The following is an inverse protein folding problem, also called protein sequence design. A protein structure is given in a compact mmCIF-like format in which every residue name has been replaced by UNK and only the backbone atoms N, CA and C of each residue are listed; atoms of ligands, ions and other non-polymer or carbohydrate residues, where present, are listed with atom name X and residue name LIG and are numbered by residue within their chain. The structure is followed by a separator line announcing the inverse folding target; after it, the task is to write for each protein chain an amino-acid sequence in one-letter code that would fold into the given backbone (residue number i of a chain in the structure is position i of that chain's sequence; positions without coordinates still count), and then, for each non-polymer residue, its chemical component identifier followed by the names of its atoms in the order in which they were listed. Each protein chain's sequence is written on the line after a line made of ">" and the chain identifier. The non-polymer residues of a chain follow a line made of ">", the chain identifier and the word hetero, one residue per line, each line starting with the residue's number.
data_IF_230733446792
#
_entry.id   IF_230733446792
#
_cell.length_a   1.000
_cell.length_b   1.000
_cell.length_c   1.000
_cell.angle_alpha   90.00
_cell.angle_beta   90.00
_cell.angle_gamma   90.00
#
_symmetry.space_group_name_H-M   'P 1'
#
loop_
_entity.id
_entity.type
_entity.pdbx_description
1 polymer ?
#
# COMPACT_ATOMS: atom_id res chain seq x y z
N UNK A 1 59.12 2.22 -6.16
CA UNK A 1 58.33 1.42 -5.50
C UNK A 1 57.15 2.97 -4.15
N UNK A 2 56.61 3.29 -4.65
CA UNK A 2 55.66 4.05 -3.96
C UNK A 2 54.65 3.31 -3.09
N UNK A 3 54.92 3.18 -1.64
CA UNK A 3 54.07 2.45 -0.91
C UNK A 3 52.87 3.32 -0.62
N UNK A 4 51.89 3.52 -1.20
CA UNK A 4 50.86 4.13 -0.84
C UNK A 4 50.18 4.10 0.92
N UNK A 5 50.26 4.52 1.80
CA UNK A 5 50.15 4.19 3.15
C UNK A 5 48.62 4.46 3.08
N UNK A 6 47.97 3.22 4.08
CA UNK A 6 46.57 3.26 3.82
C UNK A 6 46.33 4.32 4.57
N UNK A 7 45.33 4.85 3.88
CA UNK A 7 44.46 6.23 4.33
C UNK A 7 43.66 5.95 5.53
N UNK A 8 43.43 6.45 6.38
CA UNK A 8 42.36 6.10 7.84
C UNK A 8 41.39 6.30 7.58
N UNK A 9 40.90 5.31 7.53
CA UNK A 9 39.27 5.16 7.04
C UNK A 9 38.84 5.96 8.01
N UNK A 10 37.91 7.28 7.34
CA UNK A 10 36.97 8.09 8.18
C UNK A 10 36.03 6.98 8.75
N UNK A 11 35.81 7.63 10.00
CA UNK A 11 34.91 6.95 11.08
C UNK A 11 33.74 7.31 10.48
N UNK A 12 32.56 6.83 10.91
CA UNK A 12 31.24 6.45 10.50
C UNK A 12 30.62 8.07 10.72
N UNK A 13 30.70 8.83 11.22
CA UNK A 13 30.62 10.62 11.79
C UNK A 13 31.38 11.16 10.64
N UNK A 14 32.56 11.18 9.98
CA UNK A 14 33.05 11.60 8.91
C UNK A 14 32.30 11.33 7.80
N UNK A 15 31.89 9.80 7.01
CA UNK A 15 31.13 9.11 6.22
C UNK A 15 30.13 10.24 5.80
N UNK A 16 29.06 10.15 7.58
CA UNK A 16 28.25 11.12 7.29
C UNK A 16 28.28 12.41 7.15
N UNK A 17 28.77 12.94 7.28
CA UNK A 17 29.39 14.38 7.25
C UNK A 17 29.24 14.75 5.68
N UNK A 18 29.90 13.58 5.22
CA UNK A 18 29.85 14.23 3.69
C UNK A 18 28.85 13.35 3.25
N UNK A 19 27.88 13.01 3.43
CA UNK A 19 26.41 12.55 2.86
C UNK A 19 25.34 12.98 3.62
N UNK A 20 25.15 14.93 3.82
CA UNK A 20 24.03 15.46 3.94
C UNK A 20 22.67 15.18 3.50
N UNK A 21 22.53 14.81 2.00
CA UNK A 21 21.56 13.84 1.43
C UNK A 21 21.05 12.83 2.24
N UNK A 22 21.85 12.10 2.40
CA UNK A 22 21.93 10.78 2.83
C UNK A 22 20.45 10.76 4.31
N UNK A 23 21.70 11.74 5.42
CA UNK A 23 21.03 11.69 6.65
C UNK A 23 19.72 12.88 7.04
N UNK A 24 19.54 13.73 5.69
CA UNK A 24 18.15 14.31 5.43
C UNK A 24 16.99 13.39 5.62
N UNK A 25 17.17 12.11 4.33
CA UNK A 25 16.84 11.28 4.17
C UNK A 25 16.43 9.87 4.96
N UNK A 26 17.17 9.69 6.07
CA UNK A 26 16.99 9.14 7.11
C UNK A 26 16.36 9.92 8.32
N UNK A 27 16.64 11.11 8.34
CA UNK A 27 16.03 12.00 9.32
C UNK A 27 14.18 12.11 9.18
N UNK A 28 13.99 12.09 7.78
CA UNK A 28 12.52 11.79 7.59
C UNK A 28 12.06 10.93 7.57
N UNK A 29 12.62 9.70 7.63
CA UNK A 29 11.78 8.31 7.79
C UNK A 29 11.61 8.41 9.21
N UNK A 30 12.94 8.83 9.84
CA UNK A 30 12.47 8.71 11.26
C UNK A 30 11.38 9.21 11.85
N UNK A 31 10.91 10.24 11.62
CA UNK A 31 10.38 11.37 11.21
C UNK A 31 8.77 11.32 10.97
N UNK A 32 8.75 10.61 10.00
CA UNK A 32 7.26 10.26 9.59
C UNK A 32 7.15 9.14 9.77
N UNK A 33 7.98 8.07 10.11
CA UNK A 33 7.47 6.89 11.45
C UNK A 33 7.05 7.18 12.60
N UNK A 34 7.97 8.45 13.41
CA UNK A 34 7.06 8.38 14.73
C UNK A 34 6.04 9.64 14.31
N UNK A 35 5.66 10.21 13.58
CA UNK A 35 4.98 10.71 13.01
C UNK A 35 3.32 9.76 12.98
N UNK A 36 3.61 8.70 12.25
CA UNK A 36 2.58 7.45 11.99
C UNK A 36 2.24 6.55 13.60
N UNK A 37 3.31 6.16 14.06
CA UNK A 37 3.51 5.71 15.38
C UNK A 37 2.41 6.43 16.61
N UNK A 38 2.66 7.66 16.20
CA UNK A 38 1.80 8.96 17.37
C UNK A 38 0.20 8.88 17.27
N UNK A 39 -0.51 8.02 16.25
CA UNK A 39 -1.36 8.00 15.43
C UNK A 39 -2.51 6.48 15.13
N UNK A 40 -1.28 5.80 15.72
CA UNK A 40 -1.62 4.56 15.65
C UNK A 40 -0.48 3.37 15.85
N UNK A 41 -1.11 2.14 15.14
CA UNK A 41 -0.14 0.81 14.84
C UNK A 41 0.41 1.39 13.48
N UNK A 42 1.87 1.24 13.75
CA UNK A 42 2.51 1.18 11.94
C UNK A 42 2.65 -0.08 10.96
N UNK A 43 1.67 -0.78 11.76
CA UNK A 43 1.59 -2.13 11.07
C UNK A 43 -0.13 -2.31 10.79
N UNK A 44 -0.71 -1.15 11.00
CA UNK A 44 -1.93 -0.91 10.56
C UNK A 44 -2.66 -0.77 9.30
N UNK A 45 -2.95 -1.33 8.03
CA UNK A 45 -3.02 -1.10 6.55
C UNK A 45 -4.14 0.27 6.16
N UNK A 46 -5.25 0.52 7.17
CA UNK A 46 -5.82 1.09 7.16
C UNK A 46 -5.05 2.56 7.44
N UNK A 47 -4.44 2.87 8.66
CA UNK A 47 -3.48 3.51 8.68
C UNK A 47 -2.70 4.23 7.83
N UNK A 48 -1.81 3.26 7.48
CA UNK A 48 -0.73 3.78 6.42
C UNK A 48 -1.61 4.35 5.16
N UNK A 49 -2.83 3.98 4.57
CA UNK A 49 -3.14 4.53 3.73
C UNK A 49 -3.53 5.46 3.89
N UNK A 50 -4.28 5.65 5.05
CA UNK A 50 -4.82 7.28 5.13
C UNK A 50 -3.52 8.40 5.32
N UNK A 51 -1.81 7.79 5.96
CA UNK A 51 -0.88 8.47 6.03
C UNK A 51 0.15 8.69 4.69
N UNK A 52 -0.68 8.15 3.72
CA UNK A 52 -0.06 8.18 2.07
C UNK A 52 1.00 7.30 1.62
N UNK A 53 -0.09 5.91 2.19
CA UNK A 53 1.17 4.87 1.41
C UNK A 53 0.56 4.48 -0.04
N UNK A 54 1.01 4.00 -0.83
CA UNK A 54 0.61 3.96 -2.41
C UNK A 54 -0.54 2.76 -2.46
N UNK A 55 -1.29 3.33 -2.16
CA UNK A 55 -3.28 3.26 -2.36
C UNK A 55 -3.65 3.23 -3.92
N UNK A 56 -3.54 2.10 -4.16
CA UNK A 56 -4.00 2.25 -5.67
C UNK A 56 -5.13 2.61 -6.34
N UNK A 57 -6.47 2.35 -5.51
CA UNK A 57 -7.90 3.13 -5.84
C UNK A 57 -7.26 4.84 -5.72
N UNK A 58 -6.84 4.94 -4.02
CA UNK A 58 -6.48 6.70 -3.91
C UNK A 58 -5.73 7.52 -5.11
N UNK A 59 -4.61 6.49 -5.72
CA UNK A 59 -3.89 7.56 -6.97
C UNK A 59 -5.01 7.76 -7.87
N UNK A 60 -5.89 6.90 -8.46
CA UNK A 60 -6.72 6.92 -9.49
C UNK A 60 -8.05 7.31 -8.94
N UNK A 61 -8.01 8.09 -7.83
CA UNK A 61 -9.20 9.25 -6.94
C UNK A 61 -8.56 10.29 -7.26
N UNK A 62 -7.12 10.68 -7.78
CA UNK A 62 -6.49 11.75 -7.87
C UNK A 62 -5.95 12.05 -6.98
N UNK A 63 -4.90 11.22 -6.14
CA UNK A 63 -3.90 11.37 -5.12
C UNK A 63 -2.47 11.06 -5.50
N UNK A 64 -2.11 11.28 -6.77
CA UNK A 64 -0.75 11.36 -6.78
C UNK A 64 0.53 11.77 -6.26
N UNK A 65 0.34 12.01 -5.09
CA UNK A 65 1.18 12.58 -4.71
C UNK A 65 1.85 11.13 -3.39
N UNK A 66 1.10 10.42 -3.70
CA UNK A 66 1.01 8.64 -3.13
C UNK A 66 2.77 7.87 -3.41
N UNK A 67 2.68 8.57 -5.05
CA UNK A 67 4.23 8.38 -5.52
C UNK A 67 4.79 8.20 -4.98
N UNK A 68 5.26 9.46 -4.13
CA UNK A 68 6.23 9.77 -3.61
C UNK A 68 6.47 9.68 -1.87
N UNK A 69 5.42 9.67 -1.74
CA UNK A 69 4.72 10.23 -0.28
C UNK A 69 5.27 8.48 0.64
N UNK A 70 4.57 7.13 -0.06
CA UNK A 70 4.67 6.04 -0.14
C UNK A 70 6.27 5.39 0.48
N UNK A 71 7.60 6.58 -0.02
CA UNK A 71 9.10 6.29 0.21
C UNK A 71 8.89 6.44 1.49
N UNK A 72 8.33 7.02 2.35
CA UNK A 72 9.03 7.41 3.50
C UNK A 72 7.82 6.97 4.35
N UNK A 73 7.12 5.66 4.19
CA UNK A 73 6.27 5.61 5.79
C UNK A 73 7.07 3.80 5.37
N UNK A 74 6.55 3.06 6.48
CA UNK A 74 7.67 1.50 7.18
C UNK A 74 6.47 1.39 7.57
N UNK A 75 6.20 -0.10 6.97
CA UNK A 75 5.10 -1.11 7.79
C UNK A 75 6.07 -1.48 9.25
N UNK A 76 6.14 -1.37 10.10
CA UNK A 76 6.58 -1.55 11.47
C UNK A 76 7.75 -1.14 11.70
N UNK A 77 8.19 -1.10 13.03
CA UNK A 77 9.66 -1.09 13.40
C UNK A 77 10.76 -1.56 12.52
N UNK A 78 10.44 -3.08 12.57
CA UNK A 78 11.56 -4.16 12.03
C UNK A 78 11.99 -3.68 10.53
N UNK A 79 10.97 -2.88 10.17
CA UNK A 79 11.05 -2.72 8.09
C UNK A 79 12.24 -1.22 8.24
N UNK A 80 11.53 -0.57 9.10
CA UNK A 80 11.98 0.59 9.20
C UNK A 80 14.17 0.68 9.44
N UNK A 81 14.33 -0.36 10.59
CA UNK A 81 15.34 -0.79 11.03
C UNK A 81 16.28 -1.12 9.29
N UNK A 82 15.65 -2.45 9.07
CA UNK A 82 16.12 -2.67 8.38
C UNK A 82 16.08 -2.06 6.77
N UNK A 83 15.54 -1.10 7.11
CA UNK A 83 16.13 0.23 5.50
C UNK A 83 17.05 1.09 5.82
N UNK A 84 16.40 1.48 7.11
CA UNK A 84 17.98 2.27 7.96
C UNK A 84 19.68 1.35 7.78
N UNK A 85 19.40 0.30 7.92
CA UNK A 85 20.83 0.36 8.46
C UNK A 85 21.18 -0.32 7.22
N UNK A 86 20.56 -1.05 6.65
CA UNK A 86 21.04 -1.12 4.71
C UNK A 86 21.38 -0.13 3.78
N UNK A 87 20.11 0.80 3.67
CA UNK A 87 20.45 1.99 3.20
C UNK A 87 20.90 3.16 3.15
N UNK A 88 21.09 3.10 4.24
CA UNK A 88 22.10 4.38 5.19
C UNK A 88 23.75 4.64 4.24
N UNK A 89 24.27 2.94 4.48
CA UNK A 89 25.28 3.09 4.35
C UNK A 89 25.82 3.05 2.56
N UNK A 90 24.79 2.57 1.95
CA UNK A 90 24.65 2.38 0.32
C UNK A 90 24.22 4.31 -0.07
N UNK A 91 23.33 4.62 0.18
CA UNK A 91 22.94 5.72 0.12
C UNK A 91 23.90 6.82 0.14
N UNK A 92 24.89 6.65 1.16
CA UNK A 92 26.03 7.63 1.18
C UNK A 92 27.51 7.39 0.43
N UNK A 93 27.65 5.82 0.24
CA UNK A 93 28.18 5.75 -0.87
C UNK A 93 28.35 6.49 -2.37
N UNK A 94 26.99 6.73 -2.49
CA UNK A 94 26.61 6.90 -4.13
C UNK A 94 26.18 8.60 -3.82
N UNK A 95 26.13 8.77 -2.90
CA UNK A 95 25.88 10.56 -2.84
C UNK A 95 27.76 10.70 -2.37
N UNK A 96 28.38 10.30 -1.98
CA UNK A 96 29.68 10.73 -2.12
C UNK A 96 30.66 10.28 -3.04
N UNK A 97 29.68 9.75 -4.32
CA UNK A 97 30.74 9.53 -5.68
C UNK A 97 30.09 10.27 -6.75
N UNK A 98 28.59 10.94 -6.65
CA UNK A 98 28.00 11.56 -7.54
C UNK A 98 27.54 13.12 -7.12
N UNK A 99 27.25 13.54 -5.65
CA UNK A 99 27.35 14.62 -5.12
C UNK A 99 26.13 14.43 -5.00
N UNK A 100 25.45 15.03 -3.68
CA UNK A 100 24.06 15.21 -2.93
C UNK A 100 23.07 15.70 -3.79
N UNK A 101 22.80 16.72 -4.86
CA UNK A 101 21.90 16.69 -6.11
C UNK A 101 21.62 15.94 -6.94
N UNK A 102 22.70 15.01 -7.28
CA UNK A 102 22.38 13.72 -8.51
C UNK A 102 22.20 13.14 -7.64
N UNK A 103 22.19 12.61 -6.14
CA UNK A 103 21.84 11.87 -5.47
C UNK A 103 20.58 11.92 -5.15
N UNK A 104 20.33 12.91 -4.49
CA UNK A 104 18.63 12.90 -4.28
C UNK A 104 17.92 13.06 -5.50
N UNK A 105 18.48 13.24 -6.45
CA UNK A 105 17.46 13.51 -7.82
C UNK A 105 17.08 12.17 -8.36
N UNK A 106 18.00 10.85 -8.70
CA UNK A 106 18.68 9.60 -8.32
C UNK A 106 17.42 8.85 -7.49
N UNK A 107 17.41 9.50 -5.78
CA UNK A 107 16.72 9.07 -5.11
C UNK A 107 15.35 8.98 -5.39
N UNK A 108 15.09 10.21 -5.59
CA UNK A 108 13.11 10.53 -5.72
C UNK A 108 12.90 10.09 -7.21
N UNK A 109 13.63 10.22 -8.33
CA UNK A 109 13.12 9.55 -9.59
C UNK A 109 13.09 7.40 -9.01
N UNK A 110 14.33 7.18 -8.71
CA UNK A 110 13.97 5.77 -8.27
C UNK A 110 12.65 5.38 -7.20
N UNK A 111 12.04 6.40 -6.42
CA UNK A 111 11.17 6.20 -5.71
C UNK A 111 9.79 6.32 -6.94
N UNK A 112 9.84 7.46 -7.53
CA UNK A 112 8.84 7.13 -8.49
C UNK A 112 8.77 6.13 -9.60
N UNK A 113 10.08 6.04 -9.44
CA UNK A 113 10.01 4.92 -10.90
C UNK A 113 9.12 3.24 -10.25
N UNK A 114 9.69 3.49 -8.87
CA UNK A 114 9.45 1.88 -8.41
C UNK A 114 7.85 2.36 -7.95
N UNK A 115 7.16 3.19 -7.66
CA UNK A 115 5.43 3.33 -7.70
C UNK A 115 5.08 3.15 -8.82
N UNK A 116 5.82 3.82 -9.90
CA UNK A 116 5.29 3.89 -11.26
C UNK A 116 4.69 2.15 -11.72
N UNK A 117 6.35 1.20 -11.32
CA UNK A 117 5.82 0.24 -11.76
C UNK A 117 5.26 -0.97 -11.04
N UNK A 118 5.20 -0.25 -9.41
CA UNK A 118 4.17 -0.64 -8.27
C UNK A 118 2.74 -0.86 -9.47
N UNK A 119 2.49 0.36 -9.71
CA UNK A 119 0.71 0.65 -10.08
C UNK A 119 0.68 -0.30 -11.54
N UNK A 120 1.79 -0.54 -12.54
CA UNK A 120 1.23 -1.04 -13.36
C UNK A 120 1.20 -2.60 -13.39
N UNK A 121 1.73 -2.98 -12.42
CA UNK A 121 1.75 -3.97 -12.14
C UNK A 121 0.37 -4.84 -10.97
N UNK A 122 -0.36 -3.22 -10.87
CA UNK A 122 -1.88 -3.70 -10.00
C UNK A 122 -2.01 -4.29 -8.63
N UNK A 123 -0.55 -4.02 -7.68
CA UNK A 123 -0.09 -4.53 -6.58
C UNK A 123 -1.63 -3.86 -5.94
N UNK A 124 -1.50 -4.56 -4.42
CA UNK A 124 -2.82 -3.94 -3.49
C UNK A 124 -2.50 -2.49 -2.57
N UNK A 125 -0.86 -3.01 -2.16
CA UNK A 125 -0.32 -1.46 -1.43
C UNK A 125 1.14 -1.57 -1.39
N UNK A 126 1.63 -0.32 -1.52
CA UNK A 126 2.95 -0.30 -0.75
C UNK A 126 3.08 0.55 0.39
N UNK A 127 4.41 0.72 0.76
CA UNK A 127 5.23 1.48 1.35
C UNK A 127 6.46 1.16 1.94
N UNK A 128 7.07 1.98 1.80
CA UNK A 128 8.31 1.36 2.02
C UNK A 128 9.39 2.60 1.03
N UNK A 129 11.12 2.73 2.32
CA UNK A 129 12.10 3.53 0.72
C UNK A 129 12.88 2.50 0.22
N UNK A 130 12.18 1.28 0.36
CA UNK A 130 12.59 0.43 -0.63
C UNK A 130 12.67 0.10 -1.86
N UNK A 131 11.90 0.34 -2.65
CA UNK A 131 11.98 0.81 -4.17
C UNK A 131 13.22 2.32 -4.84
N UNK A 132 13.45 3.13 -3.80
CA UNK A 132 14.15 4.27 -3.77
C UNK A 132 15.53 3.57 -3.40
N UNK A 133 15.71 2.70 -2.42
CA UNK A 133 17.26 2.30 -2.44
C UNK A 133 17.51 0.99 -3.18
N UNK A 134 16.55 0.43 -3.77
CA UNK A 134 17.11 -0.29 -4.62
C UNK A 134 17.47 -0.05 -6.17
N UNK A 135 16.78 1.13 -6.26
CA UNK A 135 17.45 2.42 -7.24
C UNK A 135 18.77 2.98 -6.96
N UNK A 136 18.84 2.83 -5.55
CA UNK A 136 20.62 3.54 -5.60
C UNK A 136 21.37 2.24 -5.61
N UNK A 137 20.74 1.50 -5.38
CA UNK A 137 21.41 -0.05 -5.39
C UNK A 137 21.66 0.07 -6.96
N UNK A 138 20.66 -0.06 -7.82
CA UNK A 138 20.97 0.06 -9.57
C UNK A 138 22.19 1.11 -9.91
N UNK A 139 22.29 2.41 -9.18
CA UNK A 139 23.27 3.45 -9.18
C UNK A 139 24.23 3.48 -9.10
N UNK A 140 24.48 2.64 -7.84
CA UNK A 140 25.46 2.19 -7.61
C UNK A 140 26.06 1.10 -8.25
N UNK A 141 25.75 0.07 -8.79
CA UNK A 141 25.98 -1.26 -9.93
C UNK A 141 26.47 -0.23 -11.48
N UNK A 142 25.70 0.39 -11.69
CA UNK A 142 25.90 1.38 -12.88
C UNK A 142 27.12 2.09 -12.92
N UNK A 143 27.55 3.12 -11.91
CA UNK A 143 28.93 4.03 -11.40
C UNK A 143 30.06 3.05 -11.75
N UNK A 144 29.79 1.45 -10.71
CA UNK A 144 31.10 0.63 -10.93
C UNK A 144 31.68 -0.05 -11.96
N UNK A 145 30.30 -0.16 -12.54
CA UNK A 145 30.44 -1.06 -13.72
C UNK A 145 30.95 0.19 -14.93
N UNK A 146 30.74 1.09 -14.75
CA UNK A 146 31.55 2.11 -15.45
C UNK A 146 32.88 2.43 -15.05
N UNK A 147 33.26 2.92 -14.05
CA UNK A 147 34.27 2.78 -13.77
C UNK A 147 35.39 1.88 -13.83
N UNK A 148 35.39 0.74 -13.52
CA UNK A 148 35.80 -0.57 -14.17
C UNK A 148 35.99 -0.93 -15.62
N UNK A 149 35.37 -0.22 -16.46
CA UNK A 149 35.35 -0.44 -18.22
C UNK A 149 34.94 -1.93 -18.32
N UNK A 150 35.00 -2.87 -17.57
CA UNK A 150 34.70 -4.80 -18.14
C UNK A 150 33.76 -5.12 -17.22
N UNK A 151 32.79 -5.95 -17.77
CA UNK A 151 32.31 -6.92 -16.95
C UNK A 151 33.15 -7.91 -15.75
N UNK A 152 33.95 -8.36 -16.13
CA UNK A 152 34.55 -9.15 -15.64
C UNK A 152 35.48 -8.58 -14.53
N UNK A 153 36.34 -7.21 -14.76
CA UNK A 153 36.60 -6.43 -13.79
C UNK A 153 35.58 -6.09 -12.40
N UNK A 154 34.57 -5.80 -12.94
CA UNK A 154 33.31 -5.73 -12.59
C UNK A 154 32.52 -6.72 -11.40
N UNK A 155 32.67 -8.10 -11.86
CA UNK A 155 32.47 -9.36 -10.89
C UNK A 155 33.87 -9.83 -10.07
N UNK A 156 35.07 -9.45 -10.88
CA UNK A 156 35.81 -9.63 -9.82
C UNK A 156 36.50 -8.38 -8.67
N UNK A 157 35.57 -7.27 -8.46
CA UNK A 157 36.17 -6.09 -7.81
C UNK A 157 35.57 -6.38 -6.51
N UNK A 158 36.46 -6.33 -5.52
CA UNK A 158 36.25 -6.00 -4.43
C UNK A 158 35.35 -5.37 -2.98
N UNK A 159 35.66 -3.85 -3.75
CA UNK A 159 34.66 -3.12 -3.44
C UNK A 159 32.73 -3.43 -4.24
N UNK A 160 32.83 -4.33 -5.04
CA UNK A 160 31.26 -4.65 -5.69
C UNK A 160 31.01 -5.91 -4.69
N UNK A 161 32.43 -6.61 -4.63
CA UNK A 161 31.89 -7.92 -3.44
C UNK A 161 31.37 -7.73 -1.72
N UNK A 162 32.30 -6.89 -1.52
CA UNK A 162 31.38 -6.12 -0.33
C UNK A 162 30.65 -5.42 -0.48
N UNK A 163 30.11 -4.38 -1.12
CA UNK A 163 29.14 -3.56 -1.43
C UNK A 163 27.72 -4.63 -1.68
N UNK A 164 27.92 -5.93 -2.56
CA UNK A 164 27.14 -6.99 -2.71
C UNK A 164 26.56 -7.74 -1.13
N UNK A 165 26.87 -7.64 -0.18
CA UNK A 165 26.51 -8.32 1.00
C UNK A 165 25.43 -6.78 1.43
N UNK A 166 25.73 -5.70 1.33
CA UNK A 166 24.55 -5.27 1.92
C UNK A 166 23.47 -5.18 0.55
N UNK A 167 23.37 -5.62 -0.35
CA UNK A 167 22.62 -6.03 -1.52
C UNK A 167 21.80 -7.11 -1.27
N UNK A 168 22.87 -8.24 -1.02
CA UNK A 168 22.10 -9.55 -0.60
C UNK A 168 21.52 -9.48 1.23
N UNK A 169 21.99 -8.59 1.66
CA UNK A 169 21.16 -8.35 3.09
C UNK A 169 19.89 -7.40 2.72
N UNK A 170 19.75 -6.36 1.97
CA UNK A 170 18.65 -5.95 1.67
C UNK A 170 17.30 -6.65 0.88
N UNK A 171 18.20 -7.58 -0.40
CA UNK A 171 17.15 -8.46 -0.45
C UNK A 171 16.71 -9.75 0.38
N UNK A 172 16.90 -10.08 1.72
CA UNK A 172 16.81 -10.92 2.34
C UNK A 172 15.86 -10.41 3.16
N UNK A 173 15.35 -9.52 3.51
CA UNK A 173 14.30 -8.39 3.80
C UNK A 173 13.21 -8.91 3.04
N UNK A 174 12.79 -9.84 2.23
CA UNK A 174 11.73 -10.24 1.56
C UNK A 174 11.18 -11.41 2.08
N UNK A 175 11.97 -12.16 2.99
CA UNK A 175 12.00 -13.83 3.14
C UNK A 175 11.35 -13.48 4.83
N UNK A 176 10.94 -12.41 4.70
CA UNK A 176 10.41 -12.36 6.62
C UNK A 176 9.53 -10.74 6.33
N UNK A 177 9.59 -10.05 5.09
CA UNK A 177 8.82 -8.64 5.00
C UNK A 177 7.79 -8.93 4.00
N UNK A 178 6.34 -8.52 3.78
CA UNK A 178 5.95 -8.37 2.75
C UNK A 178 5.83 -7.05 1.85
N UNK A 179 7.14 -7.20 0.79
CA UNK A 179 7.78 -6.34 -0.04
C UNK A 179 7.07 -6.87 -1.43
N UNK A 180 6.92 -4.91 -1.95
CA UNK A 180 7.06 -5.07 -3.63
C UNK A 180 8.04 -5.10 -4.22
N UNK A 181 7.96 -6.17 -4.91
CA UNK A 181 9.13 -6.69 -5.97
C UNK A 181 8.98 -5.81 -6.95
N UNK A 182 7.45 -5.30 -7.47
CA UNK A 182 7.53 -4.35 -9.11
C UNK A 182 8.19 -2.91 -8.39
N UNK A 183 7.94 -2.73 -7.09
CA UNK A 183 8.72 -1.39 -7.47
C UNK A 183 10.40 -1.41 -6.80
N UNK A 184 10.47 -2.76 -6.22
CA UNK A 184 12.00 -2.94 -6.20
C UNK A 184 12.98 -2.84 -7.43
N UNK A 185 11.79 -3.80 -8.62
CA UNK A 185 12.54 -3.91 -10.20
C UNK A 185 12.54 -2.46 -10.94
N UNK A 186 10.91 -1.78 -10.91
CA UNK A 186 11.22 -0.47 -11.23
C UNK A 186 12.23 0.51 -10.90
N UNK A 187 12.18 1.06 -9.43
CA UNK A 187 13.50 1.37 -8.52
C UNK A 187 14.96 1.00 -9.03
N UNK A 188 15.13 -0.23 -9.36
CA UNK A 188 15.89 -0.47 -9.57
C UNK A 188 16.91 -0.32 -11.12
N UNK A 189 15.71 -0.51 -11.99
CA UNK A 189 16.31 -0.02 -13.34
C UNK A 189 16.17 1.21 -13.69
N UNK A 190 15.32 2.54 -13.19
CA UNK A 190 15.38 3.74 -12.61
C UNK A 190 16.62 4.34 -12.29
N UNK A 191 16.85 3.78 -11.00
CA UNK A 191 18.36 4.05 -11.09
C UNK A 191 19.64 3.59 -11.19
N UNK A 192 19.27 2.70 -12.19
CA UNK A 192 20.74 1.74 -13.18
C UNK A 192 20.57 2.74 -14.25
N UNK A 193 19.42 3.20 -15.12
CA UNK A 193 19.83 4.31 -15.85
C UNK A 193 20.64 5.72 -15.44
N UNK A 194 19.78 6.11 -14.25
CA UNK A 194 20.56 7.50 -14.02
C UNK A 194 21.83 7.67 -13.33
N UNK A 195 22.72 6.20 -12.51
CA UNK A 195 23.62 6.20 -12.67
C UNK A 195 24.58 5.95 -14.06
N UNK A 196 23.98 5.60 -14.59
CA UNK A 196 24.79 5.16 -15.41
C UNK A 196 25.04 6.90 -16.33
N UNK A 197 23.99 7.41 -16.32
CA UNK A 197 23.93 8.77 -17.06
C UNK A 197 25.06 9.77 -16.10
N UNK A 198 24.79 9.61 -15.15
CA UNK A 198 25.72 10.16 -14.03
C UNK A 198 26.93 10.46 -13.92
N UNK A 199 27.60 8.79 -14.47
CA UNK A 199 28.85 8.76 -14.58
C UNK A 199 29.72 9.20 -15.39
N UNK A 200 29.37 10.06 -16.21
CA UNK A 200 30.13 10.90 -17.36
C UNK A 200 30.63 12.19 -16.90
N UNK A 201 31.66 12.07 -17.36
CA UNK A 201 32.45 13.60 -17.38
C UNK A 201 31.43 14.90 -17.93
N UNK A 202 31.19 15.59 -17.33
CA UNK A 202 30.36 17.30 -18.26
C UNK A 202 31.51 17.70 -18.81
N UNK A 203 31.14 18.15 -20.14
CA UNK A 203 29.68 18.67 -20.27
C UNK A 203 29.83 18.23 -21.90
N UNK A 204 28.37 17.83 -21.62
CA UNK A 204 27.04 18.72 -22.71
C UNK A 204 25.78 17.83 -22.89
N UNK A 205 24.61 18.90 -22.68
CA UNK A 205 23.58 18.90 -22.95
C UNK A 205 22.34 18.19 -21.98
N UNK A 206 21.62 18.86 -21.00
CA UNK A 206 20.29 17.64 -21.20
C UNK A 206 19.56 17.18 -21.18
N UNK A 207 19.96 17.21 -23.00
CA UNK A 207 19.37 16.07 -23.86
C UNK A 207 19.63 14.94 -23.66
N UNK A 208 20.73 14.51 -22.71
CA UNK A 208 21.39 12.90 -22.29
C UNK A 208 20.07 12.50 -21.22
N UNK A 209 19.55 13.54 -20.48
CA UNK A 209 18.58 13.12 -19.72
C UNK A 209 17.17 13.71 -20.25
N UNK A 210 16.70 13.71 -21.27
CA UNK A 210 15.53 13.75 -21.89
C UNK A 210 14.96 12.54 -21.88
N UNK A 211 15.70 11.30 -22.40
CA UNK A 211 15.10 9.94 -22.79
C UNK A 211 14.78 9.32 -21.08
N UNK A 212 15.35 9.31 -20.29
CA UNK A 212 15.29 8.49 -19.41
C UNK A 212 14.04 9.79 -18.25
N UNK A 213 13.75 10.97 -18.45
CA UNK A 213 12.72 11.62 -18.03
C UNK A 213 11.74 11.66 -18.78
N UNK A 214 11.59 11.40 -20.60
CA UNK A 214 10.72 11.05 -20.77
C UNK A 214 9.49 9.68 -20.75
N UNK A 215 11.09 8.25 -20.28
CA UNK A 215 10.45 7.17 -20.16
C UNK A 215 9.75 7.33 -18.95
N UNK A 216 10.18 7.96 -17.79
CA UNK A 216 9.60 8.10 -16.52
C UNK A 216 8.77 9.08 -16.09
N UNK A 217 8.51 9.99 -17.22
CA UNK A 217 6.98 10.61 -17.67
C UNK A 217 5.85 9.63 -17.68
N UNK A 218 6.33 9.14 -18.99
CA UNK A 218 5.34 8.18 -19.74
C UNK A 218 5.24 7.19 -18.50
N UNK A 219 6.26 6.55 -17.94
CA UNK A 219 5.65 5.15 -16.99
C UNK A 219 5.06 6.12 -16.03
N UNK A 220 4.96 6.94 -15.30
CA UNK A 220 4.04 7.90 -14.72
C UNK A 220 2.77 7.91 -15.15
N UNK A 221 2.72 8.40 -16.27
CA UNK A 221 1.37 8.76 -16.73
C UNK A 221 0.27 7.53 -16.83
N UNK A 222 1.15 6.58 -17.54
CA UNK A 222 0.25 5.29 -17.44
C UNK A 222 -0.07 4.91 -16.34
N UNK A 223 1.10 4.99 -15.69
CA UNK A 223 0.63 4.07 -13.77
C UNK A 223 -0.88 5.32 -13.32
N UNK A 224 -0.80 6.33 -13.62
CA UNK A 224 -1.85 7.42 -13.50
C UNK A 224 -3.01 7.08 -14.13
N UNK A 225 -3.31 6.44 -15.03
CA UNK A 225 -4.20 5.83 -16.25
C UNK A 225 -4.91 4.83 -15.11
N UNK A 226 -6.22 4.98 -14.64
CA UNK A 226 -6.85 3.80 -14.10
C UNK A 226 -7.14 3.06 -14.95
N UNK A 227 -7.12 1.66 -14.04
CA UNK A 227 -7.13 0.36 -14.59
C UNK A 227 -8.52 0.12 -14.94
N UNK A 228 -8.95 -0.37 -16.39
CA UNK A 228 -10.30 -0.31 -16.72
C UNK A 228 -10.95 -1.17 -15.80
N UNK A 229 -10.39 -1.72 -14.92
CA UNK A 229 -10.55 -2.70 -13.81
C UNK A 229 -11.38 -2.01 -12.76
N UNK A 230 -10.48 -1.06 -12.28
CA UNK A 230 -10.96 -0.40 -11.39
C UNK A 230 -11.80 0.62 -11.72
N UNK A 231 -11.97 1.20 -13.37
CA UNK A 231 -13.08 2.32 -13.59
C UNK A 231 -14.50 1.21 -13.12
N UNK A 232 -14.37 -0.18 -13.63
CA UNK A 232 -15.61 -0.67 -13.79
C UNK A 232 -15.83 -0.90 -12.68
N UNK A 233 -15.21 -2.03 -11.37
CA UNK A 233 -15.41 -2.18 -10.29
C UNK A 233 -16.43 -0.38 -9.53
N UNK A 234 -15.32 0.56 -9.42
CA UNK A 234 -16.11 1.59 -9.21
C UNK A 234 -17.62 2.19 -9.78
N UNK A 235 -17.76 2.16 -10.72
CA UNK A 235 -18.82 2.23 -11.63
C UNK A 235 -20.26 1.59 -11.09
N UNK A 236 -19.61 0.07 -10.98
CA UNK A 236 -20.64 -0.93 -10.44
C UNK A 236 -21.12 -0.37 -8.87
N UNK A 237 -20.30 -0.52 -8.07
CA UNK A 237 -20.23 -0.12 -6.76
C UNK A 237 -20.92 1.32 -6.50
N UNK A 238 -20.62 2.42 -7.66
CA UNK A 238 -21.69 3.54 -7.58
C UNK A 238 -22.73 3.03 -8.09
N UNK A 239 -23.01 2.47 -9.12
CA UNK A 239 -24.12 1.75 -9.30
C UNK A 239 -25.48 1.41 -8.59
N UNK A 240 -25.01 0.43 -7.90
CA UNK A 240 -25.47 -0.44 -6.86
C UNK A 240 -25.48 0.62 -5.59
N UNK A 241 -25.09 0.93 -5.24
CA UNK A 241 -25.47 2.29 -4.07
C UNK A 241 -26.79 3.10 -4.81
N UNK A 242 -26.37 3.91 -5.57
CA UNK A 242 -27.84 4.38 -6.21
C UNK A 242 -29.30 3.39 -6.30
N UNK A 243 -29.10 2.11 -6.65
CA UNK A 243 -29.78 1.62 -6.87
C UNK A 243 -30.35 1.51 -5.57
N UNK A 244 -29.86 0.66 -4.45
CA UNK A 244 -30.38 0.71 -3.36
C UNK A 244 -30.98 1.84 -2.25
N UNK A 245 -30.09 3.11 -2.90
CA UNK A 245 -30.57 3.81 -1.75
C UNK A 245 -32.31 4.61 -2.68
N UNK A 246 -32.01 4.23 -4.01
CA UNK A 246 -33.71 4.73 -4.78
C UNK A 246 -34.33 3.91 -4.23
N UNK A 247 -33.89 2.09 -3.88
CA UNK A 247 -35.26 1.48 -3.78
C UNK A 247 -35.06 0.39 -4.89
N UNK A 248 -34.38 0.76 -6.04
CA UNK A 248 -34.66 -0.29 -7.53
C UNK A 248 -33.89 -1.04 -7.52
N UNK A 249 -34.62 -2.49 -6.72
CA UNK A 249 -34.55 -3.51 -6.93
C UNK A 249 -33.62 -4.27 -7.74
N UNK A 250 -34.92 -3.81 -8.90
CA UNK A 250 -34.24 -4.49 -10.22
C UNK A 250 -33.08 -3.90 -10.63
N UNK A 251 -32.85 -2.82 -10.93
CA UNK A 251 -31.57 -2.30 -11.60
C UNK A 251 -30.84 -2.89 -10.22
N UNK A 252 -30.61 -3.05 -9.04
CA UNK A 252 -29.56 -3.72 -8.10
C UNK A 252 -29.05 -4.87 -8.52
N UNK A 253 -30.06 -5.60 -8.93
CA UNK A 253 -29.83 -7.19 -9.33
C UNK A 253 -29.07 -6.92 -10.49
N UNK A 254 -29.71 -6.25 -11.46
CA UNK A 254 -29.10 -6.30 -12.84
C UNK A 254 -27.47 -5.87 -12.60
N UNK A 255 -27.34 -4.84 -11.66
CA UNK A 255 -25.67 -4.75 -11.48
C UNK A 255 -24.85 -5.72 -11.17
N UNK A 256 -25.40 -6.56 -10.10
CA UNK A 256 -24.56 -7.70 -9.18
C UNK A 256 -24.50 -9.05 -10.48
N UNK A 257 -25.31 -9.18 -11.03
CA UNK A 257 -25.38 -10.14 -12.23
C UNK A 257 -24.41 -9.96 -13.29
N UNK A 258 -24.47 -8.60 -13.45
CA UNK A 258 -23.45 -7.87 -14.90
C UNK A 258 -22.20 -8.30 -14.24
N UNK A 259 -22.35 -7.10 -13.13
CA UNK A 259 -20.73 -7.99 -12.50
C UNK A 259 -20.03 -9.25 -12.04
N UNK A 260 -20.57 -10.08 -11.88
CA UNK A 260 -20.92 -11.61 -11.91
C UNK A 260 -20.58 -11.88 -13.19
N UNK A 261 -21.00 -11.58 -14.00
CA UNK A 261 -20.85 -12.08 -15.30
C UNK A 261 -19.51 -12.06 -16.03
N UNK A 262 -19.12 -10.59 -15.90
CA UNK A 262 -17.90 -9.97 -16.05
C UNK A 262 -16.51 -10.26 -15.06
N UNK A 263 -17.07 -11.84 -14.20
CA UNK A 263 -15.77 -12.28 -13.46
C UNK A 263 -15.09 -11.30 -12.39
N UNK A 264 -16.03 -10.27 -11.89
CA UNK A 264 -15.58 -9.21 -11.20
C UNK A 264 -16.19 -9.30 -9.76
N UNK A 265 -14.89 -9.82 -8.82
CA UNK A 265 -15.34 -9.92 -7.33
C UNK A 265 -14.65 -8.76 -5.94
N UNK A 266 -15.10 -7.73 -7.04
CA UNK A 266 -14.79 -6.39 -6.67
C UNK A 266 -15.42 -6.70 -4.61
N UNK A 267 -14.39 -6.50 -3.85
CA UNK A 267 -14.55 -6.15 -2.32
C UNK A 267 -15.53 -5.80 -1.89
N UNK A 268 -16.33 -4.76 -2.16
CA UNK A 268 -17.59 -3.97 -1.89
C UNK A 268 -18.90 -4.53 -2.30
N UNK A 269 -18.73 -5.56 -3.10
CA UNK A 269 -19.75 -6.16 -3.70
C UNK A 269 -20.64 -7.29 -3.01
N UNK A 270 -19.89 -7.72 -2.11
CA UNK A 270 -20.59 -8.81 -1.47
C UNK A 270 -21.55 -7.95 0.27
N UNK A 271 -21.38 -7.10 0.07
CA UNK A 271 -21.77 -5.73 0.93
C UNK A 271 -23.11 -5.19 0.25
N UNK A 272 -22.99 -4.88 -0.52
CA UNK A 272 -24.31 -4.42 -1.11
C UNK A 272 -25.28 -5.43 -1.70
N UNK A 273 -24.42 -6.62 -1.97
CA UNK A 273 -25.16 -7.82 -1.74
C UNK A 273 -26.16 -8.01 -0.89
N UNK A 274 -25.58 -8.45 0.32
CA UNK A 274 -26.48 -8.50 1.61
C UNK A 274 -27.17 -6.89 2.07
N UNK A 275 -26.95 -6.26 1.43
CA UNK A 275 -28.03 -4.95 1.75
C UNK A 275 -28.96 -5.26 0.30
N UNK A 276 -29.10 -5.57 -0.82
CA UNK A 276 -30.29 -6.26 -1.38
C UNK A 276 -30.67 -7.12 -1.37
N UNK A 277 -30.63 -8.41 -0.10
CA UNK A 277 -31.01 -9.31 -0.27
C UNK A 277 -32.35 -8.72 1.43
N UNK A 278 -31.69 -8.03 2.35
CA UNK A 278 -32.32 -7.38 3.02
C UNK A 278 -33.37 -6.37 2.73
N UNK A 279 -33.49 -5.89 1.63
CA UNK A 279 -34.38 -4.86 1.28
C UNK A 279 -35.02 -5.93 0.24
N UNK A 280 -34.99 -7.32 -0.20
CA UNK A 280 -35.84 -7.75 -0.95
C UNK A 280 -37.13 -9.13 0.44
N UNK A 281 -35.89 -8.60 1.42
CA UNK A 281 -36.65 -9.74 2.69
C UNK A 281 -36.27 -10.94 2.67
N UNK A 282 -34.97 -11.24 2.07
CA UNK A 282 -34.02 -12.42 2.52
C UNK A 282 -33.44 -11.70 3.62
N UNK A 283 -33.80 -11.66 5.11
CA UNK A 283 -32.88 -11.27 5.85
C UNK A 283 -32.01 -12.65 6.61
N UNK A 284 -32.36 -13.41 6.09
CA UNK A 284 -31.26 -15.23 6.82
C UNK A 284 -30.31 -15.04 5.74
N UNK A 285 -30.77 -15.26 4.24
CA UNK A 285 -29.49 -14.29 3.29
C UNK A 285 -28.69 -13.06 3.45
N UNK A 286 -29.04 -12.19 3.64
CA UNK A 286 -28.15 -10.88 4.13
C UNK A 286 -27.56 -10.93 5.44
N UNK A 287 -27.96 -11.56 6.41
CA UNK A 287 -27.02 -12.15 7.43
C UNK A 287 -25.91 -13.00 7.03
N UNK A 288 -26.16 -13.87 6.42
CA UNK A 288 -24.87 -15.03 5.98
C UNK A 288 -23.76 -14.07 5.02
N UNK A 289 -24.46 -13.24 4.32
CA UNK A 289 -23.40 -12.31 3.28
C UNK A 289 -22.32 -11.30 4.21
N UNK A 290 -23.42 -10.60 5.26
CA UNK A 290 -22.95 -9.39 5.94
C UNK A 290 -21.67 -10.18 7.29
N UNK A 291 -22.48 -11.14 7.74
CA UNK A 291 -21.51 -11.55 8.64
C UNK A 291 -20.39 -11.89 8.65
N UNK A 292 -19.38 -12.32 7.55
CA UNK A 292 -17.83 -12.45 7.30
C UNK A 292 -17.22 -11.53 7.19
N UNK A 293 -17.92 -10.19 6.70
CA UNK A 293 -17.65 -8.80 6.13
C UNK A 293 -17.44 -8.05 7.65
N UNK A 294 -18.62 -8.20 8.67
CA UNK A 294 -18.39 -7.23 9.68
C UNK A 294 -17.57 -7.69 10.87
N UNK A 295 -16.84 -9.22 10.57
CA UNK A 295 -15.68 -9.65 11.42
C UNK A 295 -14.45 -9.83 10.94
N UNK A 296 -14.69 -9.51 9.32
CA UNK A 296 -13.04 -9.53 8.85
C UNK A 296 -12.20 -8.01 9.12
N UNK A 297 -13.54 -7.10 9.40
CA UNK A 297 -12.65 -5.46 8.55
C UNK A 297 -12.26 -4.71 9.90
N UNK A 298 -11.16 -4.04 10.36
CA UNK A 298 -10.54 -3.23 10.86
C UNK A 298 -11.01 -1.76 10.00
N UNK A 299 -11.82 -0.73 10.98
CA UNK A 299 -11.68 0.82 10.14
C UNK A 299 -13.55 0.85 9.71
N UNK A 300 -13.04 2.00 8.58
CA UNK A 300 -14.47 2.59 8.47
C UNK A 300 -15.70 1.41 7.75
N UNK A 301 -14.87 0.82 6.72
CA UNK A 301 -15.75 0.02 6.26
C UNK A 301 -16.83 -0.94 6.92
N UNK A 302 -16.04 -1.78 7.55
CA UNK A 302 -15.96 -2.29 8.61
C UNK A 302 -17.03 -2.60 10.03
N UNK A 303 -17.22 -0.82 9.99
CA UNK A 303 -18.19 -0.35 10.72
C UNK A 303 -19.10 -0.16 9.95
N UNK A 304 -18.82 0.68 9.24
CA UNK A 304 -20.54 0.22 7.72
C UNK A 304 -21.32 -1.18 7.97
N UNK A 305 -20.22 -2.54 7.47
CA UNK A 305 -20.50 -3.63 7.79
C UNK A 305 -21.45 -4.00 9.12
N UNK A 306 -20.95 -4.22 10.19
CA UNK A 306 -21.56 -3.98 11.31
C UNK A 306 -22.67 -3.30 11.36
N UNK A 307 -22.67 -2.14 11.43
CA UNK A 307 -24.01 -1.09 11.32
C UNK A 307 -24.88 -1.94 10.55
N UNK A 308 -24.84 -2.41 9.16
CA UNK A 308 -25.47 -3.01 8.30
C UNK A 308 -26.23 -4.27 8.64
N UNK A 309 -25.23 -5.28 9.11
CA UNK A 309 -25.60 -6.22 10.04
C UNK A 309 -26.33 -6.33 11.14
N UNK A 310 -26.18 -5.10 12.11
CA UNK A 310 -26.70 -4.96 13.18
C UNK A 310 -28.21 -4.67 12.78
N UNK A 311 -28.77 -3.83 11.79
CA UNK A 311 -29.95 -3.88 11.61
C UNK A 311 -31.03 -4.82 10.75
N UNK A 312 -29.81 -5.34 9.92
CA UNK A 312 -30.29 -6.65 9.26
C UNK A 312 -31.24 -7.24 10.59
N UNK A 313 -30.17 -7.85 11.73
CA UNK A 313 -30.44 -9.08 12.59
C UNK A 313 -31.42 -8.28 13.99
N UNK A 314 -31.34 -7.09 13.79
CA UNK A 314 -32.71 -6.29 15.01
C UNK A 314 -33.98 -6.51 13.59
N UNK A 315 -33.65 -6.41 12.60
CA UNK A 315 -35.25 -6.44 11.93
C UNK A 315 -35.57 -7.83 12.02
N UNK A 316 -34.63 -9.10 12.13
CA UNK A 316 -34.99 -10.15 11.81
C UNK A 316 -35.31 -10.80 12.90
N UNK A 317 -35.11 -10.11 14.28
CA UNK A 317 -34.93 -10.52 15.52
C UNK A 317 -36.15 -10.28 16.02
N UNK A 318 -36.68 -8.94 15.91
CA UNK A 318 -38.25 -8.56 15.96
C UNK A 318 -39.14 -9.49 15.29
N UNK A 319 -38.81 -9.80 13.79
CA UNK A 319 -39.67 -10.37 13.22
C UNK A 319 -40.01 -11.81 13.69
N UNK A 320 -39.10 -12.31 14.10
CA UNK A 320 -38.85 -13.99 15.45
C UNK A 320 -39.67 -13.86 16.28
N UNK A 321 -39.65 -13.05 17.10
CA UNK A 321 -40.45 -12.99 18.47
C UNK A 321 -41.81 -12.67 18.01
N UNK A 322 -41.75 -11.91 17.24
CA UNK A 322 -43.52 -11.33 17.24
C UNK A 322 -44.31 -12.42 16.30
N UNK A 323 -43.59 -13.62 15.59
CA UNK A 323 -44.29 -14.21 14.57
C UNK A 323 -44.89 -13.64 12.91
N UNK A 324 -44.28 -12.15 12.88
CA UNK A 324 -45.17 -11.60 11.68
C UNK A 324 -44.31 -11.83 10.43
N UNK A 325 -44.75 -11.91 9.60
CA UNK A 325 -44.77 -13.01 8.18
C UNK A 325 -44.10 -14.08 8.45
N UNK A 326 -43.44 -14.88 9.40
CA UNK A 326 -42.65 -16.17 9.43
C UNK A 326 -43.03 -17.00 10.88
N UNK A 327 -43.06 -18.27 11.06
CA UNK A 327 -43.23 -18.71 12.12
C UNK A 327 -42.37 -18.23 13.51
N UNK A 328 -42.82 -17.87 14.36
CA UNK A 328 -42.09 -17.51 15.89
C UNK A 328 -41.15 -18.43 16.15
N UNK A 329 -39.74 -17.81 16.35
CA UNK A 329 -38.79 -18.35 17.19
C UNK A 329 -38.46 -16.92 18.18
N UNK A 330 -38.71 -17.31 19.07
CA UNK A 330 -38.36 -15.88 20.32
C UNK A 330 -36.80 -15.89 20.36
N UNK A 331 -36.98 -17.43 20.86
CA UNK A 331 -35.25 -17.51 21.37
C UNK A 331 -34.04 -17.32 20.37
N UNK A 332 -34.39 -17.47 18.70
CA UNK A 332 -33.56 -16.88 17.72
C UNK A 332 -33.37 -15.67 17.75
N UNK A 333 -35.05 -15.09 17.81
CA UNK A 333 -34.95 -13.81 17.34
C UNK A 333 -34.22 -12.59 18.74
N UNK A 334 -34.44 -13.37 20.01
CA UNK A 334 -33.63 -12.49 21.19
C UNK A 334 -32.40 -12.74 20.61
N UNK A 335 -31.52 -14.21 20.40
CA UNK A 335 -30.51 -13.88 20.15
C UNK A 335 -29.51 -12.81 19.01
N UNK A 336 -30.03 -12.87 18.12
CA UNK A 336 -30.06 -11.63 16.80
C UNK A 336 -30.51 -9.98 16.95
N UNK A 337 -31.67 -9.77 18.21
CA UNK A 337 -31.36 -8.41 19.39
C UNK A 337 -30.11 -8.44 19.95
N UNK A 338 -29.76 -9.49 20.33
CA UNK A 338 -28.50 -9.30 21.71
C UNK A 338 -27.21 -9.13 20.37
N UNK A 339 -27.26 -9.55 19.34
CA UNK A 339 -26.39 -9.73 18.35
C UNK A 339 -26.34 -7.66 17.75
N UNK A 340 -27.54 -7.24 17.65
CA UNK A 340 -27.45 -6.01 17.00
C UNK A 340 -27.18 -5.32 18.51
N UNK A 341 -27.52 -5.14 19.49
CA UNK A 341 -27.30 -4.85 20.56
C UNK A 341 -26.01 -4.85 21.00
N UNK A 342 -25.05 -5.88 21.12
CA UNK A 342 -23.33 -6.01 21.02
C UNK A 342 -22.80 -5.01 20.08
N UNK A 343 -23.49 -4.88 18.87
CA UNK A 343 -23.03 -3.74 18.03
C UNK A 343 -23.12 -2.30 17.91
N UNK A 344 -24.10 -1.95 19.21
CA UNK A 344 -24.56 -0.83 19.20
C UNK A 344 -25.61 0.09 19.15
N UNK A 345 -26.67 -0.82 18.71
CA UNK A 345 -27.69 -0.70 18.10
C UNK A 345 -28.44 -0.55 19.22
N UNK A 346 -28.85 0.67 20.47
CA UNK A 346 -30.00 0.71 21.88
C UNK A 346 -31.08 0.67 21.47
N UNK A 347 -31.55 0.63 19.80
CA UNK A 347 -33.13 0.13 20.26
C UNK A 347 -33.22 -1.60 20.42
N UNK A 348 -32.12 -2.32 19.64
CA UNK A 348 -32.05 -3.78 20.01
C UNK A 348 -31.79 -4.24 21.22
N UNK A 349 -30.77 -3.46 21.84
CA UNK A 349 -30.71 -3.71 23.58
C UNK A 349 -31.76 -3.70 24.21
N UNK A 350 -33.51 -2.47 23.86
CA UNK A 350 -34.33 -2.71 24.97
C UNK A 350 -35.33 -3.52 24.27
N UNK A 351 -35.37 -3.89 22.90
CA UNK A 351 -36.40 -4.85 22.00
C UNK A 351 -35.70 -6.17 23.01
N UNK A 352 -34.32 -6.58 22.84
CA UNK A 352 -34.09 -7.93 23.88
C UNK A 352 -33.92 -7.96 25.34
N UNK A 353 -33.92 -7.00 25.79
CA UNK A 353 -34.67 -6.99 27.14
C UNK A 353 -35.98 -6.75 27.54
N UNK A 354 -37.36 -6.16 26.44
CA UNK A 354 -38.11 -7.15 26.43
C UNK A 354 -38.63 -8.12 26.10
N UNK A 355 -38.19 -8.59 25.01
CA UNK A 355 -38.12 -9.95 24.87
C UNK A 355 -37.87 -10.79 25.79
N UNK A 356 -36.68 -10.75 26.42
CA UNK A 356 -36.21 -11.33 27.73
C UNK A 356 -37.28 -11.68 28.47
N UNK A 357 -38.50 -10.56 28.71
CA UNK A 357 -39.52 -10.61 29.93
C UNK A 357 -40.43 -11.41 29.72
N UNK A 358 -40.85 -11.73 28.16
CA UNK A 358 -41.86 -12.65 27.33
C UNK A 358 -41.76 -14.13 28.37
N UNK A 359 -40.40 -14.33 28.07
CA UNK A 359 -39.92 -15.96 28.70
C UNK A 359 -40.04 -16.21 29.97
N UNK A 360 -40.65 -15.06 30.62
CA UNK A 360 -40.91 -15.71 32.48
C UNK A 360 -41.95 -15.59 32.52
#
# INVERSE_FOLDING_TARGET
>A
MHTDAPRPRDGLAARLRAAPGTVALAAADLAVFGWVAAHGSTTDPALLARMGALDHARVWDGEPWRLLTAAFLHVGPVHLVWNLAFGVPLCALVERAIGTRRFLAVYVASALGGSAASMLAAMPMSAGASGALFGVAGAMLALYRRAVGSWRAFLASRDIILNGILLVGFALAGLFLPIDGWAHAGGLATGAWLGWIASRPAPRRARAWLPPAAALGLAIALALRPDPRWAANRSELEAMHAALRDGDRTRARAVLDAARARGNDAAGLPYYEGLLLAQEGDLDGALERLRPLASAAQGPAGEEARRALAAVAKRLGVLLVVGDGRPPDPARGRALLDEACGAGDADACRLAADAAALDR
#
